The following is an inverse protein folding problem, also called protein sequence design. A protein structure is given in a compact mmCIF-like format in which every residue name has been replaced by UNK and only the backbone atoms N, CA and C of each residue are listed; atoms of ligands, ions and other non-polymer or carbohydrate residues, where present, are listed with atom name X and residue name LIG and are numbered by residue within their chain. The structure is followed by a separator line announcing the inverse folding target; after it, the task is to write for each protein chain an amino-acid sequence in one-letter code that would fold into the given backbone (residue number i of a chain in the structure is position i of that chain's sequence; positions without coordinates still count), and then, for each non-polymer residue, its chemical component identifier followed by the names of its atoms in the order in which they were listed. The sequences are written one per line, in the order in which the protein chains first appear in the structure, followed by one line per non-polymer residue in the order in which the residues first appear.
data_IF_436509825385
#
_entry.id   IF_436509825385
#
_cell.length_a   1.000
_cell.length_b   1.000
_cell.length_c   1.000
_cell.angle_alpha   90.00
_cell.angle_beta   90.00
_cell.angle_gamma   90.00
#
_symmetry.space_group_name_H-M   'P 1'
#
loop_
_entity.id
_entity.type
_entity.pdbx_description
1 polymer ?
#
# COMPACT_ATOMS: atom_id res chain seq x y z
N UNK A 1 -28.24 2.76 -23.45
CA UNK A 1 -27.83 2.82 -22.22
C UNK A 1 -26.46 2.40 -22.67
N UNK A 2 -25.40 3.87 -21.83
CA UNK A 2 -24.22 3.71 -22.51
C UNK A 2 -23.48 3.25 -20.96
N UNK A 3 -22.74 1.75 -21.04
CA UNK A 3 -22.20 1.93 -20.37
C UNK A 3 -20.48 2.17 -20.28
N UNK A 4 -20.68 3.39 -19.78
CA UNK A 4 -19.26 4.01 -19.43
C UNK A 4 -18.01 3.15 -18.84
N UNK A 5 -17.62 2.93 -19.53
CA UNK A 5 -16.39 1.87 -19.34
C UNK A 5 -15.25 2.96 -18.96
N UNK A 6 -15.46 3.80 -17.96
CA UNK A 6 -14.31 3.94 -17.02
C UNK A 6 -13.20 3.87 -16.65
N UNK A 7 -11.92 3.71 -17.83
CA UNK A 7 -11.11 3.15 -18.09
C UNK A 7 -10.30 3.17 -16.17
N UNK A 8 -9.86 1.81 -15.20
CA UNK A 8 -9.48 2.33 -14.11
C UNK A 8 -7.62 2.49 -14.01
N UNK A 9 -7.65 3.97 -13.75
CA UNK A 9 -5.70 4.32 -13.64
C UNK A 9 -4.91 4.40 -12.39
N UNK A 10 -6.06 3.52 -11.61
CA UNK A 10 -5.45 3.59 -9.75
C UNK A 10 -3.73 2.75 -9.65
N UNK A 11 -3.17 3.39 -9.44
CA UNK A 11 -1.50 3.18 -9.16
C UNK A 11 -1.66 2.60 -7.58
N UNK A 12 -2.28 2.18 -6.78
CA UNK A 12 -2.59 1.44 -5.35
C UNK A 12 -2.39 0.14 -5.28
N UNK A 13 -1.49 -0.25 -5.12
CA UNK A 13 -1.68 -1.43 -4.86
C UNK A 13 -2.11 -2.27 -3.84
N UNK A 14 -2.32 -1.82 -2.74
CA UNK A 14 -2.77 -2.28 -1.87
C UNK A 14 -3.25 -0.51 -0.39
N UNK A 15 -4.62 -0.90 -0.03
CA UNK A 15 -5.15 -0.01 0.54
C UNK A 15 -5.75 -0.84 2.32
N UNK A 16 -5.61 -0.13 3.44
CA UNK A 16 -5.71 -0.87 4.30
C UNK A 16 -6.08 0.02 5.61
N UNK A 17 -7.04 1.03 5.59
CA UNK A 17 -7.17 2.28 6.30
C UNK A 17 -7.37 2.08 8.06
N UNK A 18 -7.46 0.78 8.52
CA UNK A 18 -7.77 0.27 10.09
C UNK A 18 -6.67 -0.84 9.76
N UNK A 19 -5.55 -0.47 10.72
CA UNK A 19 -4.42 -0.93 11.18
C UNK A 19 -4.44 -0.58 12.90
N UNK A 20 -4.36 -1.19 13.74
CA UNK A 20 -3.91 -0.87 14.67
C UNK A 20 -2.42 -1.91 14.93
N UNK A 21 -1.34 -1.09 15.58
CA UNK A 21 -0.15 -1.42 15.67
C UNK A 21 -0.26 -1.90 17.12
N UNK A 22 -0.32 -3.55 17.74
CA UNK A 22 -0.45 -3.77 18.65
C UNK A 22 1.12 -4.00 19.53
N UNK A 23 1.57 -4.67 20.45
CA UNK A 23 2.78 -5.56 20.92
C UNK A 23 3.28 -6.01 19.87
N UNK A 24 2.95 -7.15 19.34
CA UNK A 24 3.18 -8.17 18.06
C UNK A 24 3.73 -7.26 16.68
N UNK A 25 4.15 -7.74 15.70
CA UNK A 25 4.46 -7.73 14.89
C UNK A 25 3.41 -7.42 13.93
N UNK A 26 3.56 -6.13 13.14
CA UNK A 26 2.07 -6.51 12.41
C UNK A 26 2.82 -6.60 11.06
N UNK A 27 2.32 -7.98 10.75
CA UNK A 27 2.16 -8.58 8.84
C UNK A 27 0.92 -8.57 8.42
N UNK A 28 1.26 -7.86 7.05
CA UNK A 28 0.41 -8.16 6.21
C UNK A 28 0.90 -8.50 4.49
N UNK A 29 0.10 -8.99 3.88
CA UNK A 29 0.20 -9.54 2.87
C UNK A 29 -0.62 -8.91 1.57
N UNK A 30 0.50 -8.55 0.43
CA UNK A 30 -0.40 -7.68 -1.16
C UNK A 30 0.22 -8.68 -2.02
N UNK A 31 -0.31 -8.55 -3.38
CA UNK A 31 -0.68 -9.01 -4.30
C UNK A 31 0.29 -7.45 -5.06
N UNK A 32 1.01 -7.44 -5.77
CA UNK A 32 1.88 -6.52 -6.40
C UNK A 32 1.12 -6.38 -7.95
N UNK A 33 0.68 -5.71 -8.96
CA UNK A 33 1.10 -5.40 -10.23
C UNK A 33 2.01 -6.24 -11.05
N UNK A 34 1.40 -6.67 -12.31
CA UNK A 34 2.80 -6.96 -13.07
C UNK A 34 3.61 -5.78 -13.61
N UNK A 35 3.38 -4.41 -13.21
CA UNK A 35 4.41 -3.45 -13.44
C UNK A 35 5.66 -3.49 -12.68
N UNK A 36 6.87 -3.97 -13.11
CA UNK A 36 7.98 -3.34 -12.44
C UNK A 36 8.22 -2.32 -11.85
N UNK A 37 9.33 -1.54 -10.92
CA UNK A 37 9.16 -0.44 -10.60
C UNK A 37 10.04 -0.09 -9.31
N UNK A 38 9.82 1.05 -8.64
CA UNK A 38 9.64 1.26 -7.26
C UNK A 38 8.81 1.78 -6.79
N UNK A 39 8.38 1.37 -5.61
CA UNK A 39 6.46 1.92 -5.20
C UNK A 39 6.97 2.05 -3.70
N UNK A 40 6.42 3.37 -3.51
CA UNK A 40 6.31 3.64 -1.68
C UNK A 40 4.92 2.92 -1.04
N UNK A 41 5.53 2.77 -0.04
CA UNK A 41 4.76 2.24 1.21
C UNK A 41 4.88 3.43 2.23
N UNK A 42 3.54 4.02 2.31
CA UNK A 42 2.85 4.40 3.10
C UNK A 42 1.72 4.30 4.41
N UNK A 43 2.79 4.80 5.81
CA UNK A 43 1.46 4.55 7.33
C UNK A 43 1.56 5.63 7.76
N UNK A 44 0.62 6.14 7.21
CA UNK A 44 0.09 7.27 8.22
C UNK A 44 -1.06 7.04 9.14
N UNK A 45 -0.66 7.91 10.45
CA UNK A 45 -1.53 7.16 11.98
C UNK A 45 -1.41 8.56 12.82
N UNK A 46 -2.10 7.88 13.96
CA UNK A 46 -1.85 8.66 14.78
C UNK A 46 -1.12 7.59 16.52
N UNK A 47 -0.61 7.93 16.95
CA UNK A 47 -0.10 6.97 18.46
C UNK A 47 -1.15 7.56 19.10
N UNK A 48 -1.34 6.63 20.45
CA UNK A 48 -2.06 6.39 21.74
C UNK A 48 -2.38 7.28 22.23
N UNK A 49 -1.54 8.43 22.35
CA UNK A 49 -1.83 9.72 22.83
C UNK A 49 -1.66 11.16 22.25
N UNK A 50 -2.66 10.41 20.46
CA UNK A 50 -3.02 11.69 19.77
C UNK A 50 -1.95 12.40 18.48
N UNK A 51 -0.65 12.33 18.90
CA UNK A 51 0.51 12.22 18.23
C UNK A 51 0.44 11.70 16.98
N UNK A 52 0.39 12.38 15.65
CA UNK A 52 0.41 12.30 14.18
C UNK A 52 1.83 11.91 14.05
N UNK A 53 2.08 10.52 13.34
CA UNK A 53 2.89 10.31 12.70
C UNK A 53 2.91 9.54 11.41
N UNK A 54 4.18 9.19 10.39
CA UNK A 54 4.13 9.30 9.00
C UNK A 54 5.39 8.23 8.98
N UNK A 55 5.40 7.31 8.37
CA UNK A 55 6.70 6.55 7.53
C UNK A 55 6.38 6.03 6.34
N UNK A 56 7.83 6.11 5.63
CA UNK A 56 7.91 5.63 4.52
C UNK A 56 8.65 4.55 3.95
N UNK A 57 8.34 3.62 3.23
CA UNK A 57 9.40 2.39 3.11
C UNK A 57 9.36 2.56 1.62
N UNK A 58 10.33 2.53 0.58
CA UNK A 58 10.28 1.58 -0.58
C UNK A 58 10.02 0.42 -0.94
N UNK A 59 9.95 -0.63 -1.85
CA UNK A 59 9.85 -1.43 -2.52
C UNK A 59 10.30 -1.49 -3.76
N UNK A 60 10.80 -2.70 -4.57
CA UNK A 60 11.49 -2.93 -5.48
C UNK A 60 10.71 -4.23 -6.01
N UNK A 61 9.62 -3.88 -6.86
CA UNK A 61 8.93 -4.87 -7.99
C UNK A 61 9.85 -5.31 -9.39
N UNK A 62 10.65 -5.96 -9.49
CA UNK A 62 11.25 -6.83 -10.94
C UNK A 62 11.08 -8.05 -11.25
N UNK A 63 11.02 -7.51 -12.56
CA UNK A 63 10.46 -9.12 -13.62
C UNK A 63 11.58 -10.31 -12.65
N UNK A 64 10.68 -11.27 -13.10
CA UNK A 64 11.43 -12.73 -12.03
C UNK A 64 12.00 -13.35 -13.50
N UNK A 65 13.27 -13.14 -13.60
CA UNK A 65 14.15 -13.93 -14.77
C UNK A 65 14.08 -15.06 -14.12
N UNK A 66 13.59 -15.70 -15.44
CA UNK A 66 13.14 -17.31 -15.59
C UNK A 66 15.31 -17.69 -16.13
#
# INVERSE_FOLDING_TARGET
MENDRIPDYRRILFWEPHVEVGDDELQFEFYTSDLTGEFEVVLDGFTTYGKPITIYKNIIVKEESQ
#
